data_IF_318034593467
#
_entry.id   IF_318034593467
#
_cell.length_a   1.000
_cell.length_b   1.000
_cell.length_c   1.000
_cell.angle_alpha   90.00
_cell.angle_beta   90.00
_cell.angle_gamma   90.00
#
_symmetry.space_group_name_H-M   'P 1'
#
loop_
_entity.id
_entity.type
_entity.pdbx_description
1 polymer ?
#
# COMPACT_ATOMS: atom_id res chain seq x y z
N UNK A 1 -17.08 -11.98 5.35
CA UNK A 1 -17.45 -12.74 6.75
C UNK A 1 -16.65 -13.50 6.91
N UNK A 2 -15.44 -13.83 6.62
CA UNK A 2 -14.35 -15.01 6.85
C UNK A 2 -12.90 -14.36 6.84
N UNK A 3 -12.92 -13.41 6.61
CA UNK A 3 -11.22 -12.87 6.43
C UNK A 3 -11.10 -12.73 8.49
N UNK A 4 -11.87 -12.55 9.34
CA UNK A 4 -11.15 -12.55 11.15
C UNK A 4 -10.87 -13.38 11.86
N UNK A 5 -11.16 -14.92 11.26
CA UNK A 5 -10.50 -16.19 12.19
C UNK A 5 -8.90 -15.54 12.08
N UNK A 6 -8.43 -15.42 10.78
CA UNK A 6 -6.66 -15.40 10.84
C UNK A 6 -6.24 -14.55 10.89
N UNK A 7 -6.48 -13.18 11.70
CA UNK A 7 -5.87 -12.67 11.76
C UNK A 7 -5.06 -12.45 13.53
N UNK A 8 -5.90 -12.92 14.39
CA UNK A 8 -5.77 -13.04 16.00
C UNK A 8 -4.51 -13.49 16.58
N UNK A 9 -3.41 -13.49 15.45
CA UNK A 9 -1.37 -13.33 15.80
C UNK A 9 -0.54 -13.53 14.76
N UNK A 10 -1.38 -12.21 13.63
CA UNK A 10 -0.38 -11.48 12.87
C UNK A 10 0.00 -9.99 13.24
N UNK A 11 1.58 -10.41 13.50
CA UNK A 11 2.36 -9.01 13.63
C UNK A 11 1.61 -7.99 12.02
N UNK A 12 0.98 -6.61 12.26
CA UNK A 12 1.37 -6.23 11.34
C UNK A 12 1.19 -4.42 11.85
N UNK A 13 1.33 -3.24 10.84
CA UNK A 13 1.10 -2.10 11.24
C UNK A 13 -0.41 -1.45 10.25
N UNK A 14 -0.69 -0.47 10.81
CA UNK A 14 -1.70 0.09 10.19
C UNK A 14 -1.28 1.35 9.93
N UNK A 15 -0.87 1.71 8.34
CA UNK A 15 -0.42 3.28 7.63
C UNK A 15 -1.94 3.77 7.46
N UNK A 16 -2.03 5.29 8.43
CA UNK A 16 -2.98 6.05 7.94
C UNK A 16 -2.63 7.27 7.47
N UNK A 17 -3.54 7.02 6.12
CA UNK A 17 -3.09 8.05 5.15
C UNK A 17 -4.25 9.28 4.99
N UNK A 18 -3.70 10.65 5.19
CA UNK A 18 -3.83 11.76 5.49
C UNK A 18 -3.90 12.62 3.78
N UNK A 19 -3.58 11.56 3.36
CA UNK A 19 -3.76 12.05 1.38
C UNK A 19 -2.29 12.97 0.88
N UNK A 20 -1.23 12.07 1.56
CA UNK A 20 0.00 12.07 0.95
C UNK A 20 0.16 11.60 0.27
N UNK A 21 1.44 11.57 -1.09
CA UNK A 21 2.30 11.18 -2.38
C UNK A 21 2.73 9.45 -1.95
N UNK A 22 2.71 9.85 -0.94
CA UNK A 22 3.96 8.57 -0.59
C UNK A 22 3.32 7.29 0.45
N UNK A 23 2.37 7.83 1.05
CA UNK A 23 1.34 6.14 1.17
C UNK A 23 1.60 4.97 1.12
N UNK A 24 1.88 4.91 -0.19
CA UNK A 24 1.82 3.44 -0.68
C UNK A 24 3.86 3.47 -0.88
N UNK A 25 4.59 4.19 -0.85
CA UNK A 25 5.95 3.77 -0.71
C UNK A 25 6.12 3.40 0.96
N UNK A 26 5.40 4.10 1.82
CA UNK A 26 5.39 3.87 2.99
C UNK A 26 4.97 2.43 3.88
N UNK A 27 3.86 1.80 3.00
CA UNK A 27 3.86 0.80 3.06
C UNK A 27 4.62 -0.42 2.51
N UNK A 28 5.29 -0.12 1.44
CA UNK A 28 6.00 -0.74 0.78
C UNK A 28 7.40 -1.12 1.75
N UNK A 29 7.81 0.03 2.24
CA UNK A 29 9.21 0.17 3.33
C UNK A 29 8.67 -0.79 4.79
N UNK A 30 7.68 -0.41 4.78
CA UNK A 30 7.38 -1.86 5.67
C UNK A 30 7.19 -3.02 5.48
N UNK A 31 7.05 -3.24 4.48
CA UNK A 31 6.93 -4.93 4.05
C UNK A 31 8.23 -5.04 3.59
N UNK A 32 9.08 -4.80 3.43
CA UNK A 32 10.67 -4.61 3.06
C UNK A 32 11.05 -4.81 4.37
N UNK A 33 10.92 -4.30 5.62
CA UNK A 33 10.99 -4.46 7.02
C UNK A 33 10.89 -6.03 7.37
N UNK A 34 9.82 -6.75 6.33
CA UNK A 34 9.38 -8.03 6.70
C UNK A 34 8.00 -7.97 8.31
N UNK A 35 7.32 -7.23 7.61
CA UNK A 35 6.54 -6.64 8.28
C UNK A 35 4.65 -6.40 7.59
N UNK A 36 3.96 -6.80 7.81
CA UNK A 36 2.74 -6.69 7.01
C UNK A 36 2.12 -5.26 8.03
N UNK A 37 1.21 -4.30 6.64
CA UNK A 37 1.21 -3.43 6.67
C UNK A 37 -0.40 -3.38 5.69
N UNK A 38 -1.81 -2.53 6.29
CA UNK A 38 -2.43 -2.10 5.27
C UNK A 38 -2.68 -0.39 5.93
N UNK A 39 -3.34 -0.11 4.53
CA UNK A 39 -3.42 1.38 4.51
C UNK A 39 -4.90 1.66 4.50
N UNK A 40 -5.47 2.55 5.28
CA UNK A 40 -6.83 3.11 5.48
C UNK A 40 -6.61 4.58 5.32
N UNK A 41 -7.67 5.39 4.77
CA UNK A 41 -7.47 6.63 5.12
C UNK A 41 -8.25 7.27 6.71
N UNK A 42 -8.09 8.30 6.49
CA UNK A 42 -7.62 9.14 8.06
C UNK A 42 -9.34 8.72 8.54
N UNK A 43 -9.94 8.97 7.91
CA UNK A 43 -11.62 8.92 8.08
C UNK A 43 -12.00 7.66 8.63
N UNK A 44 -11.43 6.81 8.28
CA UNK A 44 -11.94 5.11 8.72
C UNK A 44 -10.98 4.36 9.34
N UNK A 45 -9.62 5.31 9.54
CA UNK A 45 -8.36 4.49 10.27
C UNK A 45 -8.85 4.31 11.83
N UNK A 46 -9.56 5.16 12.83
CA UNK A 46 -9.69 5.04 13.63
C UNK A 46 -10.56 3.40 14.34
N UNK A 47 -11.66 3.43 13.64
CA UNK A 47 -12.35 2.37 13.43
C UNK A 47 -11.55 1.07 13.20
N UNK A 48 -10.80 1.13 11.86
CA UNK A 48 -10.38 -0.07 11.87
C UNK A 48 -8.77 -0.15 12.63
N UNK A 49 -8.36 0.62 13.39
CA UNK A 49 -7.39 0.10 14.35
C UNK A 49 -8.34 -0.03 15.66
N UNK A 50 -9.37 -0.20 16.17
CA UNK A 50 -10.11 -0.31 17.35
C UNK A 50 -10.53 -1.83 17.05
N UNK A 51 -10.97 -2.34 15.82
CA UNK A 51 -11.33 -3.82 15.32
C UNK A 51 -10.30 -4.61 15.22
N UNK A 52 -8.92 -4.05 14.47
CA UNK A 52 -8.07 -5.25 13.98
C UNK A 52 -6.96 -5.12 14.67
N UNK A 53 -6.80 -4.38 15.63
CA UNK A 53 -5.77 -3.67 16.86
C UNK A 53 -4.65 -4.32 16.25
N UNK A 54 -3.56 -3.20 15.61
CA UNK A 54 -2.17 -3.27 14.90
C UNK A 54 -1.26 -3.29 16.61
N UNK A 55 0.08 -3.53 16.04
CA UNK A 55 0.60 -3.26 16.89
C UNK A 55 1.81 -1.93 16.84
N UNK A 56 1.41 -1.75 15.39
CA UNK A 56 1.96 -0.23 15.24
C UNK A 56 1.14 0.50 14.38
N UNK A 57 1.01 2.19 14.32
CA UNK A 57 0.12 2.51 13.41
C UNK A 57 1.76 3.81 13.06
N UNK A 58 1.67 3.84 11.53
CA UNK A 58 2.27 5.13 10.95
C UNK A 58 1.22 5.69 10.24
N UNK A 59 1.91 7.35 10.50
CA UNK A 59 0.89 8.30 10.09
C UNK A 59 1.45 9.23 8.76
N UNK A 60 0.88 9.28 8.00
CA UNK A 60 1.68 9.57 6.78
C UNK A 60 2.16 10.99 6.42
N UNK A 61 2.55 11.61 5.38
CA UNK A 61 2.53 13.21 4.88
C UNK A 61 0.96 13.09 4.24
N UNK A 62 1.06 15.06 3.97
CA UNK A 62 -0.43 15.46 3.79
C UNK A 62 -0.02 16.78 3.16
N UNK A 63 -1.15 17.23 1.86
CA UNK A 63 -1.14 18.36 1.97
C UNK A 63 -0.99 19.44 2.28
N UNK A 64 -2.44 19.33 3.28
CA UNK A 64 -2.74 20.55 3.97
C UNK A 64 -1.74 20.91 5.53
N UNK A 65 -2.35 22.18 5.61
CA UNK A 65 -1.78 22.56 6.90
C UNK A 65 -2.97 22.30 8.29
N UNK A 66 -2.48 21.88 9.20
CA UNK A 66 -2.83 20.82 10.35
C UNK A 66 -3.88 21.89 11.17
N UNK A 67 -3.72 23.21 11.04
CA UNK A 67 -4.58 24.20 11.92
C UNK A 67 -5.98 24.66 10.49
N UNK A 68 -6.04 24.21 9.31
CA UNK A 68 -7.09 24.53 8.32
C UNK A 68 -8.10 24.00 9.10
N UNK A 69 -9.39 24.67 8.67
CA UNK A 69 -10.62 23.77 8.82
C UNK A 69 -11.09 22.53 8.33
N UNK A 70 -10.61 22.16 6.89
CA UNK A 70 -10.66 20.96 5.99
C UNK A 70 -10.05 20.15 6.23
N UNK A 71 -8.91 20.21 7.53
CA UNK A 71 -7.43 19.61 7.26
C UNK A 71 -7.82 18.12 7.85
N UNK A 72 -7.29 16.98 7.24
CA UNK A 72 -7.41 15.67 7.65
C UNK A 72 -7.23 15.21 9.27
N UNK A 73 -8.28 15.25 10.15
CA UNK A 73 -7.97 14.46 11.61
C UNK A 73 -9.27 13.73 11.81
N UNK A 74 -7.96 13.05 13.01
CA UNK A 74 -8.59 11.82 13.48
C UNK A 74 -9.00 12.39 14.77
N UNK A 75 -9.77 11.44 16.02
CA UNK A 75 -9.94 11.66 17.16
C UNK A 75 -8.71 11.28 18.20
N UNK A 76 -8.73 12.71 19.24
CA UNK A 76 -7.72 12.29 20.17
C UNK A 76 -7.68 11.27 21.08
N UNK A 77 -8.67 10.30 21.07
CA UNK A 77 -8.32 8.90 21.71
C UNK A 77 -7.35 8.03 20.55
N UNK A 78 -6.43 8.24 19.26
CA UNK A 78 -5.83 7.18 18.84
C UNK A 78 -4.59 7.58 19.40
N UNK A 79 -4.38 8.47 20.47
CA UNK A 79 -3.14 8.24 20.94
C UNK A 79 -3.36 8.00 22.48
N UNK A 80 -4.19 7.35 22.91
CA UNK A 80 -4.74 6.84 24.55
C UNK A 80 -4.84 5.12 24.14
N UNK A 81 -4.72 4.70 22.83
CA UNK A 81 -5.30 3.38 22.58
C UNK A 81 -3.88 2.87 23.18
N UNK A 82 -2.54 3.23 23.73
CA UNK A 82 -1.68 2.50 24.18
C UNK A 82 -0.38 1.84 22.81
N UNK A 83 -0.99 1.84 21.74
CA UNK A 83 -0.53 1.50 20.50
C UNK A 83 0.47 2.07 20.04
N UNK A 84 2.15 2.32 19.47
CA UNK A 84 3.48 2.97 19.17
C UNK A 84 2.46 3.53 17.82
N UNK A 85 3.28 4.67 17.83
CA UNK A 85 2.58 5.86 16.88
C UNK A 85 3.75 6.49 16.16
N UNK A 86 4.18 6.72 14.92
CA UNK A 86 5.00 6.75 14.11
C UNK A 86 4.46 8.10 13.34
N UNK A 87 4.57 9.17 13.38
CA UNK A 87 4.34 10.50 12.67
C UNK A 87 5.51 10.99 11.84
N UNK A 88 4.90 11.24 10.16
CA UNK A 88 5.81 11.70 9.36
C UNK A 88 5.03 13.08 8.97
N UNK A 89 5.83 13.83 8.81
CA UNK A 89 5.63 14.90 7.79
C UNK A 89 4.37 15.79 8.81
N UNK A 90 3.07 15.71 8.01
CA UNK A 90 1.88 16.04 8.19
C UNK A 90 1.40 15.30 9.57
N UNK A 91 2.03 14.11 9.63
CA UNK A 91 1.30 13.34 10.83
C UNK A 91 2.21 13.41 12.10
N UNK A 92 3.65 14.17 11.85
CA UNK A 92 4.13 14.85 13.26
C UNK A 92 3.62 16.15 13.75
N UNK A 93 3.12 17.19 12.40
CA UNK A 93 2.51 18.06 12.75
C UNK A 93 1.12 18.28 13.59
N UNK A 94 0.18 17.22 13.07
CA UNK A 94 -0.96 16.89 13.77
C UNK A 94 -0.53 15.83 15.09
N UNK A 95 0.19 15.03 15.31
CA UNK A 95 0.53 14.49 16.50
C UNK A 95 0.98 15.98 17.82
N UNK A 96 1.62 16.85 17.21
CA UNK A 96 1.89 17.99 17.83
C UNK A 96 0.91 18.77 18.06
N UNK A 97 0.59 19.40 17.04
CA UNK A 97 -1.01 20.12 17.30
C UNK A 97 -1.80 19.35 18.32
N UNK A 98 -2.50 18.54 18.18
CA UNK A 98 -3.87 17.70 18.58
C UNK A 98 -3.53 17.30 20.13
N UNK A 99 -1.32 17.27 20.58
CA UNK A 99 -1.71 17.02 21.78
C UNK A 99 -1.10 18.34 22.35
N UNK A 100 -1.55 19.56 21.79
CA UNK A 100 -1.12 20.92 22.53
C UNK A 100 0.30 21.28 22.64
N UNK A 101 0.84 21.18 21.34
CA UNK A 101 1.90 21.95 20.79
C UNK A 101 1.89 22.73 19.94
N UNK A 102 2.78 23.21 19.22
CA UNK A 102 2.58 24.28 18.78
C UNK A 102 2.97 24.84 16.91
N UNK A 103 2.35 24.73 15.93
CA UNK A 103 2.76 23.96 14.86
C UNK A 103 2.71 25.89 13.91
N UNK A 104 3.90 25.88 13.47
CA UNK A 104 3.47 27.33 12.61
C UNK A 104 4.25 27.28 11.12
N UNK A 105 3.57 28.14 9.89
CA UNK A 105 4.55 28.59 9.21
C UNK A 105 5.62 28.59 8.73
N UNK A 106 6.80 28.24 8.28
CA UNK A 106 8.47 28.46 8.48
C UNK A 106 8.60 29.67 7.22
N UNK A 107 9.16 30.66 8.30
CA UNK A 107 9.86 31.58 7.52
C UNK A 107 10.57 31.14 6.28
N UNK A 108 11.60 30.21 6.56
CA UNK A 108 12.26 29.36 5.70
C UNK A 108 11.69 28.17 5.75
N UNK A 109 11.48 27.74 4.83
CA UNK A 109 11.08 26.42 3.81
C UNK A 109 11.85 25.67 3.93
N UNK A 110 12.03 24.86 3.81
CA UNK A 110 12.94 23.67 4.03
C UNK A 110 12.56 22.07 2.32
N UNK A 111 13.38 22.30 1.91
CA UNK A 111 12.89 21.40 0.39
C UNK A 111 14.15 21.04 0.02
N UNK A 112 14.39 18.81 0.15
CA UNK A 112 14.95 18.76 -0.73
C UNK A 112 16.20 17.81 0.13
N UNK A 113 17.04 17.45 0.29
CA UNK A 113 18.27 17.19 1.03
C UNK A 113 19.05 18.30 2.07
N UNK A 114 18.94 18.19 3.12
CA UNK A 114 18.80 18.67 4.56
C UNK A 114 19.77 18.11 5.57
N UNK A 115 20.97 18.63 5.88
CA UNK A 115 21.71 17.86 7.02
C UNK A 115 21.15 18.43 8.21
N UNK A 116 21.07 16.68 9.21
CA UNK A 116 19.91 16.80 10.16
C UNK A 116 20.43 16.32 11.16
N UNK A 117 20.88 16.74 12.41
CA UNK A 117 21.23 16.30 13.83
C UNK A 117 20.30 15.19 14.40
N UNK A 118 21.13 14.20 15.18
CA UNK A 118 19.76 13.16 15.61
C UNK A 118 20.57 12.79 17.23
N UNK A 119 19.43 13.20 18.01
CA UNK A 119 19.85 12.01 19.27
C UNK A 119 19.46 10.83 19.15
N UNK A 120 21.38 9.99 18.93
CA UNK A 120 21.67 8.66 18.95
C UNK A 120 21.04 7.77 20.35
N UNK A 121 20.45 8.15 21.09
CA UNK A 121 20.15 8.00 22.24
C UNK A 121 18.01 7.27 21.88
N UNK A 122 17.67 8.32 21.10
CA UNK A 122 15.89 7.96 20.79
C UNK A 122 16.47 6.37 20.30
N UNK A 123 15.52 5.48 20.36
CA UNK A 123 15.35 4.31 19.58
C UNK A 123 15.43 4.17 18.11
N UNK A 124 14.65 5.22 17.47
CA UNK A 124 14.74 5.83 16.28
C UNK A 124 16.04 5.56 15.64
N UNK A 125 17.32 6.44 16.24
CA UNK A 125 18.25 6.86 15.56
C UNK A 125 19.26 5.16 16.56
N UNK A 126 19.08 4.97 17.19
CA UNK A 126 19.61 3.14 17.03
C UNK A 126 20.88 3.03 15.82
N UNK A 127 21.95 3.10 16.79
CA UNK A 127 22.80 2.49 15.16
C UNK A 127 23.39 3.08 14.80
N UNK A 128 23.04 4.64 14.56
CA UNK A 128 23.02 5.51 13.12
C UNK A 128 24.32 6.62 13.78
N UNK A 129 24.83 7.15 13.29
CA UNK A 129 25.58 8.56 13.42
C UNK A 129 25.00 9.60 13.87
N UNK A 130 25.68 10.98 14.83
CA UNK A 130 24.61 12.20 14.88
C UNK A 130 24.35 12.72 13.86
N UNK A 131 25.20 12.97 12.98
CA UNK A 131 24.80 13.46 11.54
C UNK A 131 24.45 12.48 10.27
N UNK A 132 22.62 13.15 10.22
CA UNK A 132 22.08 12.69 8.85
C UNK A 132 21.97 13.27 7.93
N UNK A 133 21.62 13.35 6.64
CA UNK A 133 20.98 13.85 5.53
C UNK A 133 19.90 12.97 5.25
N UNK A 134 18.56 14.03 5.87
CA UNK A 134 17.14 13.39 5.06
C UNK A 134 16.74 14.54 4.02
N UNK A 135 15.30 14.05 3.45
CA UNK A 135 14.86 14.59 2.97
C UNK A 135 13.51 15.74 3.21
N UNK A 136 13.53 16.52 3.42
CA UNK A 136 12.59 17.63 3.41
C UNK A 136 11.51 18.42 2.52
N UNK A 137 10.65 18.38 3.03
CA UNK A 137 9.52 19.07 2.31
C UNK A 137 8.32 19.33 2.57
N UNK A 138 8.49 20.16 3.31
CA UNK A 138 7.53 21.01 4.55
C UNK A 138 7.67 22.42 4.44
N UNK A 139 6.56 23.27 4.82
CA UNK A 139 6.27 24.51 4.64
C UNK A 139 6.05 25.03 6.27
N UNK A 140 5.37 24.05 6.87
CA UNK A 140 4.76 24.02 8.22
C UNK A 140 5.68 23.45 8.94
N UNK A 141 6.08 23.54 10.61
CA UNK A 141 6.86 22.90 11.13
C UNK A 141 6.54 22.85 12.58
N UNK A 142 6.68 22.35 13.32
CA UNK A 142 6.72 22.06 14.83
C UNK A 142 7.26 23.24 15.43
N UNK A 143 6.94 24.21 15.93
CA UNK A 143 7.08 25.29 16.54
C UNK A 143 7.58 25.00 18.31
N UNK A 144 7.05 24.23 19.27
CA UNK A 144 6.79 23.97 19.95
C UNK A 144 5.86 22.46 20.68
N UNK A 145 7.27 21.48 21.08
CA UNK A 145 6.64 19.97 21.35
C UNK A 145 5.56 20.18 22.33
N UNK A 146 4.95 18.94 22.61
CA UNK A 146 3.72 18.84 23.87
C UNK A 146 4.31 18.61 24.90
N UNK A 147 3.64 18.60 25.64
CA UNK A 147 3.94 18.14 27.03
C UNK A 147 4.34 17.30 26.79
N UNK A 148 6.01 16.44 27.80
CA UNK A 148 6.12 15.17 27.93
C UNK A 148 7.08 14.49 26.85
N UNK A 149 7.08 15.21 25.66
CA UNK A 149 7.89 14.84 24.53
C UNK A 149 9.20 15.94 24.68
N UNK A 150 10.36 15.41 24.15
CA UNK A 150 11.36 15.38 23.98
C UNK A 150 11.88 15.82 22.64
N UNK A 151 12.89 16.63 22.00
CA UNK A 151 13.53 16.99 20.61
C UNK A 151 14.39 16.52 20.36
N UNK A 152 14.39 15.29 19.78
CA UNK A 152 15.50 14.17 19.43
C UNK A 152 15.94 14.53 18.23
N UNK A 153 15.94 15.39 17.24
CA UNK A 153 16.35 16.03 15.97
C UNK A 153 16.28 17.14 15.56
N UNK A 154 17.15 17.72 15.01
CA UNK A 154 17.32 19.44 14.22
C UNK A 154 18.03 19.95 13.34
N UNK A 155 17.48 20.67 12.84
CA UNK A 155 18.42 21.20 11.51
C UNK A 155 18.84 22.54 12.05
N UNK A 156 19.45 23.62 11.24
CA UNK A 156 19.99 24.65 11.68
C UNK A 156 18.63 25.39 11.65
N UNK A 157 17.48 25.74 10.55
CA UNK A 157 16.77 26.35 10.38
C UNK A 157 15.62 26.20 11.21
N UNK A 158 14.84 24.57 11.01
CA UNK A 158 14.18 23.40 11.86
C UNK A 158 13.97 23.42 13.61
N UNK A 159 13.55 23.53 14.47
CA UNK A 159 14.41 23.41 15.62
C UNK A 159 14.03 22.28 16.00
N UNK A 160 13.05 21.98 15.32
CA UNK A 160 11.84 20.35 15.94
C UNK A 160 11.83 19.50 14.35
N UNK A 161 12.59 18.72 14.14
CA UNK A 161 12.70 17.95 13.06
C UNK A 161 12.81 16.17 13.30
N UNK A 162 12.82 16.03 14.79
CA UNK A 162 12.14 14.85 15.41
C UNK A 162 11.80 14.93 16.72
N UNK A 163 10.36 14.50 17.40
CA UNK A 163 10.32 14.27 18.59
C UNK A 163 9.64 12.97 18.88
N UNK A 164 9.48 13.18 20.14
CA UNK A 164 9.45 11.33 20.68
C UNK A 164 8.66 11.70 22.07
N UNK A 165 8.05 10.44 22.93
CA UNK A 165 7.35 10.84 24.01
C UNK A 165 7.43 8.76 24.59
N UNK A 166 8.80 8.83 24.94
CA UNK A 166 9.07 7.35 25.12
C UNK A 166 8.33 6.15 25.97
N UNK A 167 7.12 6.95 26.91
CA UNK A 167 6.62 6.64 27.74
C UNK A 167 4.97 6.35 27.41
N UNK A 168 4.84 7.21 26.49
CA UNK A 168 3.31 6.97 25.40
C UNK A 168 3.87 6.13 24.22
N UNK A 169 4.77 5.61 23.51
CA UNK A 169 5.31 5.22 22.50
C UNK A 169 5.18 5.89 21.45
N UNK A 170 4.84 7.14 21.64
CA UNK A 170 5.04 8.41 20.68
C UNK A 170 5.87 8.78 20.12
N UNK A 171 6.30 8.78 18.37
CA UNK A 171 6.92 8.92 17.90
C UNK A 171 7.03 9.73 16.50
N UNK A 172 7.66 10.92 16.20
CA UNK A 172 7.17 11.50 15.27
C UNK A 172 8.97 12.22 14.43
N UNK A 173 8.97 12.64 13.28
CA UNK A 173 9.85 12.86 12.36
C UNK A 173 8.85 13.94 11.21
N UNK A 174 9.72 15.28 10.66
CA UNK A 174 9.23 16.06 9.75
C UNK A 174 9.61 15.90 8.51
N UNK A 175 10.45 14.95 8.46
CA UNK A 175 11.19 14.45 6.96
C UNK A 175 10.46 12.87 6.62
N UNK A 176 10.66 12.96 5.14
CA UNK A 176 10.23 11.59 4.98
C UNK A 176 11.63 10.51 4.98
N UNK A 177 11.45 9.67 5.89
CA UNK A 177 12.12 8.29 6.10
C UNK A 177 11.81 7.59 4.43
N UNK A 178 10.85 7.16 4.35
CA UNK A 178 10.52 6.14 2.99
C UNK A 178 11.15 6.77 1.62
N UNK A 179 12.00 7.91 1.42
CA UNK A 179 12.42 7.84 0.19
C UNK A 179 13.58 7.93 0.37
N UNK A 180 14.57 7.76 -1.18
CA UNK A 180 15.63 6.93 -1.55
C UNK A 180 16.58 8.28 -0.67
N UNK A 181 16.18 9.34 -0.51
CA UNK A 181 17.19 10.91 -0.44
C UNK A 181 17.46 11.16 1.17
N UNK A 182 16.80 10.48 1.70
CA UNK A 182 16.87 10.23 3.58
C UNK A 182 18.05 8.89 3.33
N UNK A 183 18.84 9.10 3.75
CA UNK A 183 20.17 8.13 3.36
C UNK A 183 20.08 6.77 4.59
N UNK A 184 19.30 6.87 5.60
CA UNK A 184 19.08 6.08 6.65
C UNK A 184 17.91 5.97 7.18
N UNK A 185 16.92 6.46 6.11
CA UNK A 185 15.75 6.44 6.43
C UNK A 185 15.09 4.43 6.43
N UNK A 186 15.66 3.93 5.61
CA UNK A 186 14.98 2.50 6.34
C UNK A 186 15.48 2.06 7.68
N UNK A 187 16.50 2.36 7.87
CA UNK A 187 17.26 1.69 9.44
C UNK A 187 16.26 2.61 10.12
N UNK A 188 15.63 4.04 10.35
CA UNK A 188 15.03 4.66 11.18
C UNK A 188 12.89 3.92 10.79
N UNK A 189 12.86 3.73 10.04
CA UNK A 189 11.88 2.71 9.80
C UNK A 189 11.71 1.27 10.43
N UNK A 190 12.94 0.47 10.14
CA UNK A 190 12.96 -0.42 10.63
C UNK A 190 13.10 -0.41 12.79
N UNK A 191 13.96 0.75 12.76
CA UNK A 191 14.22 0.88 14.40
C UNK A 191 12.59 1.44 15.14
N UNK A 192 12.16 1.84 14.76
CA UNK A 192 10.56 2.01 14.99
C UNK A 192 9.54 0.28 14.78
N UNK A 193 9.98 -0.25 13.63
CA UNK A 193 9.21 -1.25 13.72
C UNK A 193 9.94 -2.31 15.00
N UNK A 194 11.30 -2.60 15.10
CA UNK A 194 11.87 -3.64 15.95
C UNK A 194 12.04 -3.09 17.36
N UNK A 195 12.62 -2.08 17.47
CA UNK A 195 12.92 -1.40 18.70
C UNK A 195 11.47 -0.69 19.58
N UNK A 196 10.95 -0.08 18.89
CA UNK A 196 9.71 0.47 19.50
C UNK A 196 8.54 -0.80 19.56
N UNK A 197 7.98 -1.12 18.48
CA UNK A 197 7.02 -1.63 18.19
C UNK A 197 7.33 -3.67 18.62
N UNK A 198 8.19 -3.87 18.55
CA UNK A 198 9.02 -5.05 18.75
C UNK A 198 8.45 -6.21 17.93
N UNK A 199 8.25 -5.91 16.20
CA UNK A 199 7.87 -6.65 15.47
C UNK A 199 9.15 -7.81 15.86
N UNK A 200 9.03 -8.71 15.14
CA UNK A 200 9.92 -10.00 14.95
C UNK A 200 10.12 -9.97 13.33
N UNK A 201 9.53 -9.85 12.34
CA UNK A 201 9.59 -10.11 10.93
C UNK A 201 9.51 -11.28 10.41
N UNK A 202 8.35 -11.89 10.79
CA UNK A 202 7.50 -13.10 10.13
C UNK A 202 7.48 -12.77 9.50
N UNK A 203 6.57 -11.96 8.27
CA UNK A 203 6.01 -10.81 7.28
C UNK A 203 7.08 -11.47 5.81
N UNK A 204 7.32 -12.45 5.26
CA UNK A 204 7.84 -12.95 4.16
C UNK A 204 7.41 -13.21 2.71
N UNK A 205 7.46 -13.43 1.86
CA UNK A 205 7.13 -13.22 0.28
C UNK A 205 6.22 -15.07 0.35
N UNK A 206 7.28 -15.49 1.05
CA UNK A 206 6.97 -17.09 0.82
C UNK A 206 5.80 -17.58 1.59
N UNK A 207 5.82 -16.80 3.43
CA UNK A 207 5.00 -16.79 3.81
C UNK A 207 3.74 -16.29 3.96
N UNK A 208 3.42 -14.81 2.89
CA UNK A 208 2.49 -14.53 2.19
C UNK A 208 1.72 -15.26 1.17
N UNK A 209 2.86 -16.26 0.41
CA UNK A 209 2.37 -16.64 -0.98
C UNK A 209 1.24 -18.01 -0.09
N UNK A 210 1.99 -18.86 1.20
CA UNK A 210 1.15 -20.26 1.92
C UNK A 210 -0.19 -19.22 2.26
N UNK A 211 -0.10 -18.29 3.43
CA UNK A 211 -1.35 -18.20 3.41
C UNK A 211 -2.96 -17.45 2.20
N UNK A 212 -1.78 -16.75 1.53
CA UNK A 212 -3.10 -16.94 0.16
C UNK A 212 -3.32 -18.37 -0.50
N UNK A 213 -2.56 -18.90 -0.57
CA UNK A 213 -2.85 -20.45 -0.88
C UNK A 213 -3.96 -20.98 -0.15
N UNK A 214 -3.66 -20.89 0.96
CA UNK A 214 -4.72 -21.49 1.93
C UNK A 214 -6.32 -20.77 2.16
N UNK A 215 -6.21 -19.33 2.20
CA UNK A 215 -7.14 -18.60 1.94
C UNK A 215 -7.86 -18.50 0.90
N UNK A 216 -7.23 -18.54 -0.57
CA UNK A 216 -7.77 -18.83 -1.86
C UNK A 216 -8.46 -20.48 -1.54
N UNK A 217 -8.13 -21.27 -1.12
CA UNK A 217 -8.73 -22.79 -1.03
C UNK A 217 -9.90 -22.99 -0.25
N UNK A 218 -9.88 -21.52 0.95
CA UNK A 218 -10.63 -21.15 1.90
C UNK A 218 -11.84 -21.10 1.74
N UNK A 219 -11.69 -19.96 0.61
CA UNK A 219 -12.33 -19.25 -0.34
C UNK A 219 -13.36 -19.98 -0.94
N UNK A 220 -12.40 -20.64 -2.47
CA UNK A 220 -13.42 -21.32 -3.02
C UNK A 220 -14.27 -22.63 -2.68
N UNK A 221 -13.72 -22.99 -1.75
CA UNK A 221 -13.79 -24.71 -1.38
C UNK A 221 -14.22 -25.48 -2.79
N UNK A 222 -15.22 -26.57 -3.17
CA UNK A 222 -15.69 -27.16 -4.45
C UNK A 222 -15.73 -26.43 -5.36
N UNK A 223 -15.78 -24.89 -5.36
CA UNK A 223 -16.21 -23.97 -6.43
C UNK A 223 -15.46 -24.10 -7.69
N UNK A 224 -15.86 -23.45 -8.76
CA UNK A 224 -14.57 -23.43 -10.20
C UNK A 224 -14.32 -21.81 -10.20
N UNK A 225 -12.92 -21.46 -10.51
CA UNK A 225 -12.62 -20.40 -10.57
C UNK A 225 -12.00 -20.17 -12.12
N UNK A 226 -12.88 -18.90 -12.66
CA UNK A 226 -12.55 -18.50 -14.48
C UNK A 226 -11.63 -17.00 -13.97
N UNK A 227 -10.23 -17.49 -14.75
CA UNK A 227 -9.07 -16.66 -14.28
C UNK A 227 -9.38 -15.70 -15.96
N UNK A 228 -9.08 -14.63 -15.66
CA UNK A 228 -9.09 -13.59 -16.78
C UNK A 228 -7.58 -13.30 -16.74
N UNK A 229 -6.74 -13.97 -17.80
CA UNK A 229 -5.08 -14.32 -18.21
C UNK A 229 -5.12 -12.98 -19.22
N UNK A 230 -4.34 -11.99 -18.76
CA UNK A 230 -3.89 -11.34 -19.40
C UNK A 230 -2.05 -11.46 -20.48
N UNK A 231 -1.60 -12.29 -19.91
CA UNK A 231 0.11 -12.25 -20.13
C UNK A 231 0.81 -11.70 -18.93
N UNK A 232 0.43 -10.73 -18.63
CA UNK A 232 0.92 -9.87 -17.52
C UNK A 232 1.43 -10.53 -16.56
N UNK A 233 2.47 -9.91 -15.88
CA UNK A 233 2.78 -10.26 -14.35
C UNK A 233 1.80 -10.76 -13.33
N UNK A 234 0.81 -9.56 -13.10
CA UNK A 234 -0.27 -9.90 -12.17
C UNK A 234 -1.05 -10.78 -12.55
N UNK A 235 -1.42 -11.20 -13.75
CA UNK A 235 -2.31 -11.91 -14.08
C UNK A 235 -1.71 -13.33 -13.65
N UNK A 236 -0.49 -13.67 -14.24
CA UNK A 236 0.23 -14.50 -14.23
C UNK A 236 0.66 -15.24 -12.65
N UNK A 237 0.85 -14.16 -12.05
CA UNK A 237 1.30 -14.72 -10.29
C UNK A 237 -0.31 -15.33 -9.48
N UNK A 238 -1.51 -14.73 -10.00
CA UNK A 238 -3.06 -14.80 -9.57
C UNK A 238 -2.91 -16.22 -10.29
N UNK A 239 -2.67 -16.58 -11.23
CA UNK A 239 -3.05 -17.54 -11.83
C UNK A 239 -1.93 -18.83 -11.30
N UNK A 240 -0.91 -18.53 -11.12
CA UNK A 240 0.06 -19.46 -9.93
C UNK A 240 -0.44 -19.40 -8.58
N UNK A 241 -0.96 -18.78 -8.08
CA UNK A 241 -1.23 -19.16 -6.50
C UNK A 241 -2.62 -20.07 -6.51
N UNK A 242 -3.79 -19.29 -7.52
CA UNK A 242 -4.73 -19.82 -7.77
C UNK A 242 -4.82 -21.08 -8.10
N UNK A 243 -3.89 -21.63 -9.00
CA UNK A 243 -3.70 -23.05 -9.80
C UNK A 243 -3.02 -23.90 -8.62
N UNK A 244 -2.10 -23.32 -7.38
CA UNK A 244 -1.62 -23.64 -5.79
C UNK A 244 -2.73 -24.48 -5.40
N UNK A 245 -3.20 -23.43 -5.00
CA UNK A 245 -4.44 -23.28 -4.13
C UNK A 245 -5.63 -24.57 -4.72
N UNK A 246 -6.27 -24.75 -6.03
CA UNK A 246 -7.22 -25.25 -6.13
C UNK A 246 -6.89 -26.39 -7.38
N UNK A 247 -5.91 -26.59 -8.12
CA UNK A 247 -6.05 -27.60 -9.08
C UNK A 247 -6.71 -27.20 -10.21
N UNK A 248 -7.54 -28.34 -10.46
CA UNK A 248 -8.10 -28.60 -11.62
C UNK A 248 -9.57 -27.99 -11.99
N UNK A 249 -9.90 -27.08 -10.90
CA UNK A 249 -11.50 -26.33 -10.32
C UNK A 249 -10.96 -25.23 -11.10
N UNK A 250 -8.98 -24.43 -11.20
CA UNK A 250 -9.37 -23.40 -12.34
C UNK A 250 -9.16 -22.87 -13.63
N UNK A 251 -9.95 -22.45 -14.44
CA UNK A 251 -9.94 -22.39 -15.75
C UNK A 251 -8.98 -21.11 -16.05
N UNK A 252 -8.11 -20.83 -16.80
CA UNK A 252 -7.35 -19.28 -17.18
C UNK A 252 -7.66 -19.51 -18.96
N UNK A 253 -8.31 -17.66 -18.99
CA UNK A 253 -8.81 -17.68 -20.13
C UNK A 253 -8.08 -16.76 -20.86
N UNK A 254 -6.99 -16.58 -22.05
CA UNK A 254 -6.17 -15.87 -22.43
C UNK A 254 -6.78 -15.45 -23.71
N UNK A 255 -7.02 -14.07 -24.00
CA UNK A 255 -7.99 -13.79 -25.12
C UNK A 255 -7.10 -12.99 -26.19
N UNK A 256 -6.72 -13.26 -27.16
CA UNK A 256 -6.20 -13.01 -28.23
C UNK A 256 -7.11 -11.96 -29.03
N UNK A 257 -6.69 -10.49 -28.76
CA UNK A 257 -7.77 -9.58 -29.28
C UNK A 257 -7.01 -8.79 -30.52
N UNK A 258 -6.16 -9.44 -31.65
CA UNK A 258 -5.14 -9.15 -32.13
C UNK A 258 -4.65 -7.54 -31.95
N UNK A 259 -4.61 -7.44 -31.03
CA UNK A 259 -3.72 -5.91 -30.59
C UNK A 259 -2.79 -5.78 -29.95
N UNK A 260 -2.40 -6.99 -29.40
CA UNK A 260 -1.00 -7.76 -29.10
C UNK A 260 0.10 -7.51 -29.78
N UNK A 261 1.33 -7.15 -28.58
CA UNK A 261 2.48 -7.42 -29.46
C UNK A 261 3.06 -8.97 -30.61
N UNK A 262 3.81 -8.22 -31.56
CA UNK A 262 4.27 -9.63 -32.20
C UNK A 262 4.34 -11.13 -31.26
N UNK A 263 4.18 -11.61 -31.57
CA UNK A 263 4.09 -13.16 -30.90
C UNK A 263 3.46 -13.16 -29.72
N UNK A 264 2.90 -12.09 -28.90
CA UNK A 264 3.29 -11.90 -27.61
C UNK A 264 1.89 -13.37 -27.08
N UNK A 265 1.20 -13.28 -28.03
CA UNK A 265 0.08 -14.57 -27.97
C UNK A 265 0.59 -15.77 -27.83
N UNK A 266 1.66 -16.37 -29.00
CA UNK A 266 2.03 -18.03 -28.97
C UNK A 266 3.43 -17.30 -27.77
N UNK A 267 4.12 -16.69 -27.03
CA UNK A 267 4.59 -16.05 -25.73
C UNK A 267 4.01 -16.91 -24.37
N UNK A 268 3.23 -16.28 -24.30
CA UNK A 268 1.69 -16.82 -23.29
C UNK A 268 1.15 -18.17 -23.66
N UNK A 269 1.12 -18.92 -24.53
CA UNK A 269 0.68 -20.21 -24.43
C UNK A 269 1.91 -21.12 -24.35
N UNK A 270 3.11 -20.56 -24.60
CA UNK A 270 4.02 -21.78 -24.62
C UNK A 270 4.37 -21.33 -22.77
N UNK A 271 4.53 -20.37 -22.07
CA UNK A 271 4.91 -20.19 -20.74
C UNK A 271 3.57 -20.93 -19.95
N UNK A 272 2.19 -21.12 -20.45
CA UNK A 272 1.27 -21.93 -19.53
C UNK A 272 1.29 -23.31 -20.43
N UNK A 273 1.35 -23.73 -21.69
CA UNK A 273 0.83 -25.10 -22.24
C UNK A 273 1.33 -26.21 -21.11
N UNK A 274 2.97 -26.00 -20.36
CA UNK A 274 3.21 -27.10 -19.24
C UNK A 274 3.29 -26.57 -17.90
N UNK A 275 2.30 -26.00 -17.79
CA UNK A 275 1.62 -25.62 -16.24
C UNK A 275 1.32 -26.19 -15.68
N UNK A 276 0.45 -27.17 -16.25
CA UNK A 276 -0.54 -28.27 -15.85
C UNK A 276 -1.56 -27.40 -15.36
N UNK A 277 -1.75 -25.99 -15.92
CA UNK A 277 -3.04 -25.12 -16.02
C UNK A 277 -3.92 -25.69 -16.77
N UNK A 278 -5.40 -25.45 -16.62
CA UNK A 278 -6.29 -25.79 -18.02
C UNK A 278 -6.39 -24.23 -18.58
N UNK A 279 -5.75 -24.45 -19.04
CA UNK A 279 -5.14 -23.01 -20.49
C UNK A 279 -6.24 -23.13 -21.75
N UNK A 280 -6.86 -22.19 -21.88
CA UNK A 280 -7.78 -21.45 -23.18
C UNK A 280 -7.38 -20.29 -23.74
N UNK A 281 -6.87 -20.73 -25.29
CA UNK A 281 -6.62 -19.30 -25.45
C UNK A 281 -7.55 -18.85 -26.80
N UNK A 282 -8.22 -17.99 -26.72
CA UNK A 282 -9.66 -17.27 -27.55
C UNK A 282 -9.45 -17.00 -28.60
N UNK A 283 -8.43 -17.64 -29.51
CA UNK A 283 -8.51 -16.16 -30.73
C UNK A 283 -9.63 -15.45 -31.39
N UNK A 284 -10.12 -13.95 -30.84
CA UNK A 284 -11.08 -12.75 -31.37
C UNK A 284 -10.25 -11.91 -31.76
N UNK A 285 -9.12 -12.06 -32.65
CA UNK A 285 -8.90 -10.99 -33.22
C UNK A 285 -9.81 -10.41 -34.43
N UNK A 286 -10.62 -11.40 -35.27
CA UNK A 286 -11.44 -10.59 -36.15
C UNK A 286 -12.78 -9.69 -35.25
N UNK A 287 -13.18 -10.36 -34.16
CA UNK A 287 -14.37 -9.67 -33.02
C UNK A 287 -13.52 -8.52 -32.72
N UNK A 288 -12.76 -8.57 -32.14
CA UNK A 288 -12.67 -7.07 -31.83
C UNK A 288 -11.99 -6.42 -32.97
N UNK A 289 -11.19 -6.58 -34.18
CA UNK A 289 -11.34 -5.43 -35.21
C UNK A 289 -12.19 -5.57 -36.18
N UNK A 290 -13.64 -5.71 -35.81
CA UNK A 290 -14.70 -5.44 -36.10
C UNK A 290 -15.39 -4.42 -35.93
N UNK A 291 -15.11 -4.64 -34.25
CA UNK A 291 -16.05 -3.72 -33.49
C UNK A 291 -15.15 -1.96 -32.99
N UNK A 292 -13.71 -2.04 -33.76
CA UNK A 292 -12.99 -1.05 -33.83
C UNK A 292 -13.26 -0.34 -35.01
N UNK A 293 -13.77 -0.94 -35.87
CA UNK A 293 -14.11 -0.43 -37.46
C UNK A 293 -14.75 0.80 -37.30
N UNK A 294 -14.19 2.47 -37.49
CA UNK A 294 -14.77 3.01 -38.30
C UNK A 294 -14.94 4.10 -36.36
N UNK A 295 -14.17 3.74 -35.65
CA UNK A 295 -14.11 4.38 -34.44
C UNK A 295 -12.59 4.66 -34.60
N UNK A 296 -13.19 6.48 -34.08
CA UNK A 296 -11.59 7.25 -34.32
C UNK A 296 -11.31 7.93 -32.33
N UNK A 297 -11.96 8.18 -31.88
CA UNK A 297 -12.05 8.92 -30.97
C UNK A 297 -11.18 7.39 -29.74
N UNK A 298 -10.15 7.65 -29.00
CA UNK A 298 -9.31 6.86 -28.30
C UNK A 298 -10.41 6.06 -27.33
N UNK A 299 -11.50 7.25 -26.52
CA UNK A 299 -12.05 6.61 -25.27
C UNK A 299 -13.51 5.53 -25.83
N UNK A 300 -13.64 6.32 -26.71
CA UNK A 300 -14.91 4.76 -27.15
C UNK A 300 -13.65 3.78 -27.77
N UNK A 301 -13.09 3.27 -28.49
CA UNK A 301 -12.22 2.31 -28.91
C UNK A 301 -12.12 2.00 -27.48
N UNK A 302 -11.60 2.18 -26.35
CA UNK A 302 -11.52 1.73 -24.72
C UNK A 302 -12.62 0.81 -24.50
N UNK A 303 -13.83 1.77 -24.23
CA UNK A 303 -15.01 1.13 -24.27
C UNK A 303 -15.58 0.43 -24.83
N UNK A 304 -15.41 -0.15 -26.45
CA UNK A 304 -15.38 -1.22 -26.78
C UNK A 304 -14.88 -2.53 -26.88
N UNK A 305 -13.63 -2.17 -27.13
CA UNK A 305 -12.65 -3.29 -26.33
C UNK A 305 -13.08 -3.52 -25.05
N UNK A 306 -13.48 -3.22 -24.37
CA UNK A 306 -13.77 -3.41 -22.30
C UNK A 306 -14.74 -4.27 -22.30
N UNK A 307 -15.85 -4.05 -23.80
CA UNK A 307 -16.91 -4.53 -23.44
C UNK A 307 -16.79 -6.08 -24.17
N UNK A 308 -16.51 -5.95 -25.04
CA UNK A 308 -15.94 -6.78 -26.16
C UNK A 308 -15.54 -7.99 -25.29
N UNK A 309 -14.06 -7.77 -24.11
CA UNK A 309 -13.94 -8.61 -23.66
C UNK A 309 -14.96 -9.06 -22.41
N UNK A 310 -15.85 -8.28 -21.76
CA UNK A 310 -16.88 -9.44 -20.95
C UNK A 310 -17.62 -10.32 -21.98
N UNK A 311 -18.07 -10.16 -23.06
CA UNK A 311 -18.31 -10.95 -24.07
C UNK A 311 -18.18 -12.64 -24.30
N UNK A 312 -16.46 -11.94 -24.88
CA UNK A 312 -15.87 -13.29 -25.02
C UNK A 312 -15.64 -14.14 -23.69
N UNK A 313 -15.66 -13.37 -22.07
CA UNK A 313 -15.29 -13.85 -21.46
C UNK A 313 -17.02 -14.70 -20.69
N UNK A 314 -18.19 -14.09 -21.39
CA UNK A 314 -19.18 -14.70 -21.15
C UNK A 314 -19.49 -15.88 -21.58
N UNK A 315 -19.12 -15.73 -23.30
CA UNK A 315 -19.39 -17.16 -24.21
C UNK A 315 -18.49 -18.27 -23.60
N UNK A 316 -17.40 -17.92 -23.57
CA UNK A 316 -16.26 -19.14 -22.82
C UNK A 316 -16.60 -19.19 -21.42
N UNK A 317 -17.33 -18.92 -20.98
CA UNK A 317 -17.74 -19.11 -19.45
C UNK A 317 -19.19 -20.21 -19.33
N UNK A 318 -20.21 -19.90 -20.31
CA UNK A 318 -21.47 -20.49 -20.95
C UNK A 318 -20.63 -21.73 -21.59
N UNK A 319 -19.69 -21.94 -22.64
CA UNK A 319 -19.04 -23.27 -23.42
C UNK A 319 -18.29 -24.39 -21.77
N UNK A 320 -17.82 -23.79 -20.69
CA UNK A 320 -16.93 -24.61 -19.62
C UNK A 320 -18.08 -25.15 -18.66
N UNK A 321 -19.33 -24.36 -18.38
CA UNK A 321 -20.28 -24.94 -17.57
C UNK A 321 -20.52 -24.19 -16.45
N UNK A 322 -20.53 -24.23 -15.42
CA UNK A 322 -21.00 -23.74 -14.04
C UNK A 322 -19.25 -23.15 -13.45
N UNK A 323 -19.49 -21.70 -13.78
CA UNK A 323 -18.31 -21.02 -13.02
C UNK A 323 -19.06 -19.97 -11.24
N UNK A 324 -18.58 -20.41 -10.58
CA UNK A 324 -18.77 -19.61 -9.16
C UNK A 324 -17.56 -18.38 -8.79
N UNK A 325 -16.91 -18.26 -9.40
CA UNK A 325 -15.75 -17.08 -9.09
C UNK A 325 -15.24 -16.70 -10.39
N UNK A 326 -15.13 -15.45 -10.80
CA UNK A 326 -14.26 -15.29 -11.39
C UNK A 326 -13.13 -13.97 -11.03
N UNK A 327 -11.97 -14.30 -11.69
CA UNK A 327 -10.73 -14.14 -10.92
C UNK A 327 -10.55 -13.04 -12.09
N UNK A 328 -9.72 -11.69 -11.18
CA UNK A 328 -8.53 -10.63 -12.50
C UNK A 328 -8.11 -9.82 -11.55
N UNK A 329 -6.81 -9.83 -12.02
CA UNK A 329 -5.54 -9.28 -11.57
C UNK A 329 -6.02 -7.61 -12.13
N UNK A 330 -5.99 -6.65 -10.67
CA UNK A 330 -6.45 -5.23 -11.06
C UNK A 330 -4.97 -4.54 -10.32
N UNK A 331 -4.43 -3.54 -11.01
CA UNK A 331 -3.05 -2.53 -10.73
C UNK A 331 -4.10 -1.97 -10.12
N UNK A 332 -3.11 -1.21 -9.52
CA UNK A 332 -3.27 0.18 -8.30
C UNK A 332 -4.01 1.30 -8.60
N UNK A 333 -3.00 1.70 -10.03
CA UNK A 333 -3.31 2.56 -11.15
C UNK A 333 -5.16 2.86 -11.47
N UNK A 334 -5.48 1.81 -11.93
CA UNK A 334 -6.30 1.16 -12.20
C UNK A 334 -7.72 1.60 -11.39
N UNK A 335 -6.99 1.31 -9.86
CA UNK A 335 -8.39 1.42 -8.88
C UNK A 335 -8.64 2.90 -8.53
N UNK A 336 -7.18 3.48 -8.79
CA UNK A 336 -7.24 5.65 -8.72
C UNK A 336 -8.21 5.67 -9.79
N UNK A 337 -7.89 5.34 -10.94
CA UNK A 337 -8.55 5.82 -12.47
C UNK A 337 -10.02 5.45 -12.54
N UNK A 338 -10.30 4.64 -11.94
CA UNK A 338 -11.58 4.15 -11.76
C UNK A 338 -12.18 4.48 -10.47
N UNK A 339 -11.68 5.11 -9.35
CA UNK A 339 -12.51 5.32 -8.19
C UNK A 339 -13.36 6.39 -8.93
N UNK A 340 -14.62 6.95 -8.25
CA UNK A 340 -15.21 8.14 -8.60
C UNK A 340 -14.78 9.33 -7.40
N UNK A 341 -14.16 10.60 -8.17
CA UNK A 341 -12.83 11.14 -7.23
C UNK A 341 -13.32 11.97 -6.21
N UNK A 342 -13.41 11.15 -4.97
CA UNK A 342 -13.75 11.57 -3.87
C UNK A 342 -12.83 10.24 -2.76
N UNK A 343 -11.31 11.06 -3.04
CA UNK A 343 -10.22 10.52 -2.43
C UNK A 343 -9.50 11.92 -1.79
#
# INVERSE_FOLDING_TARGET
MHMEEGMENKEFVIVVDFGGQYNQLIARRVRENHVYCEVYPYNKALEKIKELKPQGIIFTGGPNSVYEENSPKIEKEIFELGIPVLGMCYGMQFMAHTLGGEVKSADNREFGKTPTKVDTTSPLFKGLEEDQVVWMSHVDYVAKVPEGFEIVAHTKDCPVTSMQNKERKLYAMQYHAEVLHTEHGKEMLHNFLYEVCGFTGTWTMANYAKTAIEDIRNTVGDGKVLLALSGGVDSSVAAALISKAIGDQLTCIFVDHGLMRKNEGDEVEVAFKDSGMHFIRVDAEKRFLDKLAGLEDPEAKRKAIGEEFIRVFEDEGRKIGSVDFLAQGTIYPDVIESGTGEA
#
